data_IF_956839816701
#
_entry.id   IF_956839816701
#
_cell.length_a   1.000
_cell.length_b   1.000
_cell.length_c   1.000
_cell.angle_alpha   90.00
_cell.angle_beta   90.00
_cell.angle_gamma   90.00
#
_symmetry.space_group_name_H-M   'P 1'
#
loop_
_entity.id
_entity.type
_entity.pdbx_description
1 polymer ?
#
# COMPACT_ATOMS: atom_id res chain seq x y z
N UNK A 1 32.16 79.65 -38.89
CA UNK A 1 30.83 80.43 -37.98
C UNK A 1 29.65 78.72 -37.83
N UNK A 2 29.59 78.59 -36.86
CA UNK A 2 28.58 77.69 -36.73
C UNK A 2 28.55 76.22 -37.88
N UNK A 3 29.65 75.25 -36.51
CA UNK A 3 28.80 74.43 -35.65
C UNK A 3 28.02 73.65 -35.72
N UNK A 4 27.53 72.32 -35.84
CA UNK A 4 26.64 71.43 -35.26
C UNK A 4 26.92 70.38 -34.88
N UNK A 5 26.42 70.42 -33.78
CA UNK A 5 26.74 69.15 -32.18
C UNK A 5 25.89 68.04 -32.45
N UNK A 6 26.91 67.13 -32.46
CA UNK A 6 26.96 65.79 -32.58
C UNK A 6 26.13 65.80 -31.25
N UNK A 7 24.58 65.11 -31.05
CA UNK A 7 24.03 64.62 -29.84
C UNK A 7 23.94 63.09 -29.76
N UNK A 8 24.51 62.49 -29.06
CA UNK A 8 24.45 60.94 -29.04
C UNK A 8 23.42 61.36 -27.75
N UNK A 9 22.10 60.20 -28.04
CA UNK A 9 21.04 59.84 -27.18
C UNK A 9 21.31 58.24 -27.10
N UNK A 10 22.10 58.21 -25.77
CA UNK A 10 22.10 56.71 -25.26
C UNK A 10 20.80 56.23 -24.93
N UNK A 11 20.17 55.47 -25.39
CA UNK A 11 19.00 54.46 -24.98
C UNK A 11 19.72 53.52 -24.32
N UNK A 12 19.71 53.93 -22.67
CA UNK A 12 20.02 52.63 -21.76
C UNK A 12 18.13 51.72 -21.86
N UNK A 13 18.55 50.60 -23.04
CA UNK A 13 17.59 49.41 -22.24
C UNK A 13 18.35 49.05 -21.22
N UNK A 14 17.10 49.12 -19.85
CA UNK A 14 17.01 48.22 -18.81
C UNK A 14 16.90 46.68 -18.86
N UNK A 15 17.79 46.12 -18.99
CA UNK A 15 18.63 44.72 -18.54
C UNK A 15 17.56 44.59 -18.01
N UNK A 16 16.02 44.31 -17.48
CA UNK A 16 15.20 43.70 -16.37
C UNK A 16 16.56 42.27 -16.66
N UNK A 17 16.83 42.04 -15.68
CA UNK A 17 17.41 40.80 -14.82
C UNK A 17 16.46 39.44 -14.64
N UNK A 18 15.49 38.82 -15.41
CA UNK A 18 15.16 37.95 -15.17
C UNK A 18 15.80 36.94 -14.90
N UNK A 19 16.27 36.55 -13.53
CA UNK A 19 16.79 35.49 -12.56
C UNK A 19 15.94 34.98 -12.92
N UNK A 20 16.43 33.29 -13.47
CA UNK A 20 15.11 32.02 -13.48
C UNK A 20 14.93 31.64 -12.03
N UNK A 21 13.65 32.36 -11.86
CA UNK A 21 12.71 31.95 -10.21
C UNK A 21 12.18 30.05 -11.20
N UNK A 22 12.79 29.31 -12.35
CA UNK A 22 12.41 28.67 -12.48
C UNK A 22 12.32 27.08 -12.17
N UNK A 23 13.81 27.40 -11.44
CA UNK A 23 13.93 25.62 -10.53
C UNK A 23 13.01 25.52 -9.19
N UNK A 24 12.71 26.52 -8.26
CA UNK A 24 12.19 26.26 -7.35
C UNK A 24 10.80 25.82 -7.55
N UNK A 25 9.92 26.65 -8.02
CA UNK A 25 8.71 26.31 -8.25
C UNK A 25 8.26 24.80 -9.26
N UNK A 26 9.43 25.38 -10.16
CA UNK A 26 9.06 23.47 -10.65
C UNK A 26 9.47 21.97 -9.58
N UNK A 27 10.83 22.43 -8.73
CA UNK A 27 10.97 21.04 -8.06
C UNK A 27 9.89 21.25 -7.31
N UNK A 28 9.09 22.04 -6.58
CA UNK A 28 8.20 21.63 -5.26
C UNK A 28 6.62 20.69 -6.30
N UNK A 29 6.33 21.46 -7.63
CA UNK A 29 5.49 20.82 -8.03
C UNK A 29 5.62 19.46 -8.64
N UNK A 30 6.94 19.40 -8.81
CA UNK A 30 7.46 17.50 -9.42
C UNK A 30 7.01 17.03 -7.22
N UNK A 31 7.45 17.13 -6.70
CA UNK A 31 7.91 16.81 -5.62
C UNK A 31 5.85 16.53 -4.74
N UNK A 32 5.20 17.97 -4.79
CA UNK A 32 3.81 17.05 -4.92
C UNK A 32 3.39 16.55 -5.51
N UNK A 33 3.35 16.12 -6.87
CA UNK A 33 2.97 15.67 -7.87
C UNK A 33 3.49 13.95 -7.56
N UNK A 34 4.65 13.62 -6.65
CA UNK A 34 5.13 12.78 -6.79
C UNK A 34 4.41 11.86 -5.56
N UNK A 35 4.47 12.71 -4.50
CA UNK A 35 3.81 12.57 -2.87
C UNK A 35 1.90 12.18 -3.14
N UNK A 36 1.39 12.68 -4.24
CA UNK A 36 0.22 12.44 -4.82
C UNK A 36 -0.14 11.10 -5.38
N UNK A 37 0.72 10.98 -6.18
CA UNK A 37 0.82 9.26 -7.25
C UNK A 37 0.94 8.32 -5.76
N UNK A 38 1.76 8.74 -5.14
CA UNK A 38 2.38 7.42 -3.98
C UNK A 38 0.72 6.98 -3.39
N UNK A 39 0.01 8.31 -3.02
CA UNK A 39 -1.23 8.24 -2.14
C UNK A 39 -1.89 7.39 -2.96
N UNK A 40 -2.01 7.82 -4.26
CA UNK A 40 -3.24 7.58 -5.11
C UNK A 40 -3.28 6.11 -5.04
N UNK A 41 -1.76 5.44 -5.16
CA UNK A 41 -1.32 4.09 -5.48
C UNK A 41 -1.87 2.93 -4.00
N UNK A 42 -1.27 3.66 -3.22
CA UNK A 42 -1.62 3.37 -1.45
C UNK A 42 -3.27 2.96 -1.57
N UNK A 43 -4.14 4.51 -2.18
CA UNK A 43 -5.84 4.31 -1.61
C UNK A 43 -6.28 3.30 -2.67
N UNK A 44 -5.84 2.60 -3.95
CA UNK A 44 -5.78 1.65 -4.63
C UNK A 44 -5.81 0.31 -4.65
N UNK A 45 -4.42 0.08 -3.63
CA UNK A 45 -4.26 -1.06 -2.40
C UNK A 45 -5.44 -1.04 -1.98
N UNK A 46 -6.07 -0.13 -0.84
CA UNK A 46 -6.70 -0.35 0.01
C UNK A 46 -8.49 -0.67 -0.57
N UNK A 47 -8.97 -0.19 -1.71
CA UNK A 47 -9.95 -0.40 -2.20
C UNK A 47 -9.19 -2.06 -3.17
N UNK A 48 -8.39 -2.31 -3.44
CA UNK A 48 -8.28 -3.76 -3.50
C UNK A 48 -8.28 -4.95 -2.43
N UNK A 49 -7.71 -4.46 -1.73
CA UNK A 49 -8.44 -5.19 -0.11
C UNK A 49 -9.54 -5.23 0.20
N UNK A 50 -10.11 -4.22 0.05
CA UNK A 50 -11.47 -4.47 0.26
C UNK A 50 -12.44 -4.72 -0.43
N UNK A 51 -12.04 -5.19 -1.96
CA UNK A 51 -13.25 -5.74 -2.68
C UNK A 51 -12.94 -7.19 -2.21
N UNK A 52 -11.49 -7.56 -2.23
CA UNK A 52 -11.35 -9.02 -2.00
C UNK A 52 -11.82 -9.66 -0.66
N UNK A 53 -12.05 -8.68 0.38
CA UNK A 53 -12.68 -8.78 1.74
C UNK A 53 -14.10 -8.85 1.52
N UNK A 54 -14.85 -8.11 0.62
CA UNK A 54 -16.32 -7.97 0.00
C UNK A 54 -16.58 -9.68 -0.53
N UNK A 55 -15.84 -9.98 -1.72
CA UNK A 55 -15.89 -11.18 -2.01
C UNK A 55 -16.09 -12.50 -1.26
N UNK A 56 -14.58 -12.21 -0.01
CA UNK A 56 -14.57 -12.86 0.93
C UNK A 56 -16.10 -13.27 1.87
N UNK A 57 -16.47 -12.39 2.41
CA UNK A 57 -18.05 -12.26 3.09
C UNK A 57 -19.11 -12.65 2.18
N UNK A 58 -19.36 -12.13 1.05
CA UNK A 58 -20.42 -12.60 0.14
C UNK A 58 -20.35 -14.08 0.07
N UNK A 59 -19.16 -14.76 -0.35
CA UNK A 59 -19.10 -15.79 -0.75
C UNK A 59 -19.36 -16.69 0.51
N UNK A 60 -19.28 -16.69 1.99
CA UNK A 60 -19.20 -17.26 3.33
C UNK A 60 -20.90 -17.06 3.60
N UNK A 61 -21.31 -15.54 3.33
CA UNK A 61 -22.91 -16.06 3.34
C UNK A 61 -23.62 -16.92 2.21
N UNK A 62 -23.27 -16.84 1.43
CA UNK A 62 -23.60 -17.44 0.28
C UNK A 62 -23.58 -19.06 0.41
N UNK A 63 -22.49 -19.44 1.08
CA UNK A 63 -21.95 -20.95 1.00
C UNK A 63 -21.87 -21.28 2.74
N UNK A 64 -22.60 -20.89 3.71
CA UNK A 64 -22.95 -21.22 4.80
C UNK A 64 -21.67 -21.17 5.92
N UNK A 65 -21.10 -20.20 5.55
CA UNK A 65 -19.58 -19.67 6.48
C UNK A 65 -18.08 -20.40 5.91
N UNK A 66 -18.11 -21.17 4.71
CA UNK A 66 -17.42 -21.77 3.84
C UNK A 66 -16.53 -20.45 3.23
N UNK A 67 -15.01 -21.20 3.03
CA UNK A 67 -13.81 -20.68 2.85
C UNK A 67 -14.45 -20.71 1.00
N UNK A 68 -13.76 -19.12 0.70
CA UNK A 68 -13.21 -19.65 -0.74
C UNK A 68 -12.57 -20.27 -1.59
N UNK A 69 -12.74 -20.98 -2.32
CA UNK A 69 -11.17 -22.22 -2.91
C UNK A 69 -10.08 -21.49 -3.08
N UNK A 70 -9.93 -20.36 -2.96
CA UNK A 70 -8.30 -19.77 -2.85
C UNK A 70 -8.29 -19.34 -1.27
N UNK A 71 -8.71 -19.56 -0.63
CA UNK A 71 -8.63 -19.29 0.88
C UNK A 71 -8.35 -20.48 1.11
N UNK A 72 -9.52 -21.38 0.89
CA UNK A 72 -9.07 -22.95 1.61
C UNK A 72 -7.60 -23.42 1.00
N UNK A 73 -7.33 -23.69 -0.63
CA UNK A 73 -5.80 -23.95 -0.97
C UNK A 73 -4.99 -23.05 0.53
N UNK A 74 -4.97 -21.27 0.23
CA UNK A 74 -4.34 -21.00 1.68
C UNK A 74 -4.14 -21.68 2.74
N UNK A 75 -5.56 -22.15 3.50
CA UNK A 75 -5.64 -22.96 4.37
C UNK A 75 -5.08 -24.02 4.51
N UNK A 76 -5.01 -24.98 3.10
CA UNK A 76 -4.45 -26.51 3.68
C UNK A 76 -2.66 -26.02 3.98
N UNK A 77 -2.19 -25.04 3.27
CA UNK A 77 -1.14 -24.88 3.16
C UNK A 77 -0.73 -24.42 4.15
N UNK A 78 -1.05 -23.38 5.01
CA UNK A 78 -1.46 -23.38 6.51
C UNK A 78 -1.42 -24.19 7.81
N UNK A 79 -2.33 -25.25 6.94
CA UNK A 79 -2.53 -25.99 8.42
C UNK A 79 -1.29 -27.08 8.14
N UNK A 80 -0.93 -27.76 6.99
CA UNK A 80 0.14 -28.85 6.90
C UNK A 80 1.34 -28.00 7.50
N UNK A 81 2.06 -26.56 7.93
CA UNK A 81 2.74 -25.95 7.80
C UNK A 81 2.86 -25.76 9.94
N UNK A 82 1.56 -25.69 10.11
CA UNK A 82 1.02 -25.85 11.62
C UNK A 82 1.25 -27.26 12.66
N UNK A 83 0.90 -28.31 11.36
CA UNK A 83 1.04 -29.75 11.96
C UNK A 83 2.29 -29.97 11.79
N UNK A 84 3.32 -29.85 10.86
CA UNK A 84 4.84 -30.16 10.92
C UNK A 84 5.65 -29.60 12.09
N UNK A 85 4.98 -29.08 12.89
CA UNK A 85 5.83 -28.14 14.44
C UNK A 85 5.79 -29.41 15.08
N UNK A 86 6.70 -29.39 15.94
CA UNK A 86 7.07 -30.15 17.02
C UNK A 86 5.92 -30.31 18.14
N UNK A 87 5.52 -31.15 18.30
CA UNK A 87 4.48 -31.09 19.84
C UNK A 87 3.04 -30.24 19.13
N UNK A 88 3.02 -30.81 17.82
CA UNK A 88 1.37 -30.11 16.88
C UNK A 88 1.00 -31.48 17.69
N UNK A 89 -0.85 -31.15 17.77
CA UNK A 89 -2.17 -32.39 18.00
C UNK A 89 -2.73 -32.17 17.06
N UNK A 90 -2.62 -31.35 15.83
CA UNK A 90 -3.62 -31.58 14.59
C UNK A 90 -3.75 -32.35 13.71
N UNK A 91 -4.81 -33.32 13.87
CA UNK A 91 -5.22 -34.45 12.91
C UNK A 91 -4.96 -34.08 11.74
N UNK A 92 -4.68 -35.01 10.78
CA UNK A 92 -4.51 -35.14 9.02
C UNK A 92 -6.21 -34.61 8.81
N UNK A 93 -5.85 -33.51 7.67
CA UNK A 93 -6.59 -32.58 7.19
C UNK A 93 -7.81 -33.72 6.33
N UNK A 94 -7.57 -35.55 5.72
CA UNK A 94 -7.96 -36.11 4.99
C UNK A 94 -8.66 -37.31 6.13
N UNK A 95 -8.53 -36.59 7.72
CA UNK A 95 -8.88 -37.89 8.24
C UNK A 95 -10.63 -37.73 8.66
N UNK A 96 -11.37 -38.43 8.49
CA UNK A 96 -12.70 -38.58 8.67
C UNK A 96 -13.62 -39.19 10.13
N UNK A 97 -12.93 -40.08 10.64
CA UNK A 97 -12.65 -40.71 11.78
C UNK A 97 -12.10 -40.00 12.96
N UNK A 98 -12.34 -38.73 13.57
CA UNK A 98 -11.78 -37.78 14.67
C UNK A 98 -12.67 -38.12 15.80
N UNK A 99 -11.64 -37.83 17.01
CA UNK A 99 -12.13 -37.87 18.45
C UNK A 99 -13.21 -36.55 18.26
N UNK A 100 -14.19 -36.07 19.47
CA UNK A 100 -14.14 -34.85 19.69
C UNK A 100 -13.12 -34.01 19.55
N UNK A 101 -12.22 -34.18 20.38
CA UNK A 101 -10.62 -33.61 20.90
C UNK A 101 -10.55 -32.58 19.33
N UNK A 102 -10.37 -34.29 18.59
CA UNK A 102 -9.57 -33.87 17.06
C UNK A 102 -10.49 -32.59 16.40
N UNK A 103 -11.67 -32.99 16.10
CA UNK A 103 -12.59 -32.00 15.52
C UNK A 103 -12.33 -30.87 16.40
N UNK A 104 -12.70 -30.70 17.50
CA UNK A 104 -12.58 -29.33 18.07
C UNK A 104 -10.98 -28.69 17.69
N UNK A 105 -10.01 -29.03 18.13
CA UNK A 105 -8.75 -28.68 17.32
C UNK A 105 -8.45 -28.27 15.60
N UNK A 106 -9.17 -28.97 15.15
CA UNK A 106 -9.23 -29.41 13.23
C UNK A 106 -10.02 -27.53 12.97
N UNK A 107 -11.41 -27.63 13.92
CA UNK A 107 -12.14 -26.09 14.45
C UNK A 107 -11.27 -24.93 14.63
N UNK A 108 -10.63 -24.83 15.83
CA UNK A 108 -10.20 -24.13 16.24
C UNK A 108 -8.48 -23.13 15.23
N UNK A 109 -8.69 -24.72 14.59
CA UNK A 109 -7.03 -23.99 13.47
C UNK A 109 -7.59 -22.79 12.41
N UNK A 110 -9.17 -22.99 11.72
CA UNK A 110 -9.70 -22.76 10.91
C UNK A 110 -9.73 -21.46 11.40
N UNK A 111 -10.26 -21.54 12.47
CA UNK A 111 -10.91 -20.20 13.50
C UNK A 111 -9.29 -19.02 13.63
N UNK A 112 -8.18 -19.61 13.45
CA UNK A 112 -7.05 -19.17 14.04
C UNK A 112 -6.39 -19.02 13.19
N UNK A 113 -6.66 -19.82 11.33
CA UNK A 113 -6.00 -19.35 9.97
C UNK A 113 -6.82 -17.90 10.07
N UNK A 114 -7.94 -17.87 9.70
CA UNK A 114 -9.03 -16.86 9.46
C UNK A 114 -8.64 -15.48 10.34
N UNK A 115 -8.12 -14.99 11.89
CA UNK A 115 -7.86 -14.17 12.44
C UNK A 115 -6.61 -13.81 12.08
N UNK A 116 -5.71 -14.81 11.58
CA UNK A 116 -4.39 -14.85 11.48
C UNK A 116 -4.01 -13.83 10.21
N UNK A 117 -5.12 -14.34 9.22
CA UNK A 117 -4.88 -13.79 8.01
C UNK A 117 -5.66 -12.00 8.53
N UNK A 118 -6.79 -12.28 8.87
CA UNK A 118 -7.27 -11.02 9.03
C UNK A 118 -6.20 -9.92 9.75
N UNK A 119 -5.28 -10.28 10.55
CA UNK A 119 -4.28 -9.55 11.14
C UNK A 119 -2.81 -9.47 10.10
N UNK A 120 -3.00 -10.02 9.14
CA UNK A 120 -1.74 -10.11 8.42
C UNK A 120 -2.12 -9.19 7.29
N UNK A 121 -3.50 -8.73 7.13
CA UNK A 121 -4.29 -7.62 6.28
C UNK A 121 -3.69 -6.36 6.98
N UNK A 122 -4.22 -6.09 7.78
CA UNK A 122 -4.52 -4.95 8.49
C UNK A 122 -3.27 -4.61 8.84
N UNK A 123 -2.00 -5.54 9.37
CA UNK A 123 -0.41 -5.17 9.31
C UNK A 123 0.24 -4.64 7.94
N UNK A 124 -0.30 -5.25 6.70
CA UNK A 124 -0.30 -4.80 5.69
C UNK A 124 -0.56 -2.93 5.38
N UNK A 125 -1.64 -2.97 5.23
CA UNK A 125 -2.23 -2.08 5.61
C UNK A 125 -2.13 -1.01 5.98
N UNK A 126 -1.32 -1.22 7.60
CA UNK A 126 -0.38 -0.19 8.21
C UNK A 126 0.67 0.13 7.89
N UNK A 127 1.49 -0.83 6.75
CA UNK A 127 2.85 -0.83 6.16
C UNK A 127 2.63 0.04 5.12
N UNK A 128 1.46 0.24 4.08
CA UNK A 128 1.46 0.75 3.16
C UNK A 128 1.11 2.16 3.25
N UNK A 129 0.21 2.49 4.43
CA UNK A 129 0.06 3.67 5.02
C UNK A 129 1.18 4.14 5.21
N UNK A 130 1.80 4.13 6.25
CA UNK A 130 3.36 3.86 6.72
C UNK A 130 4.37 5.03 5.44
N UNK A 131 4.59 3.93 4.80
CA UNK A 131 5.70 3.92 4.10
C UNK A 131 4.71 5.20 2.56
N UNK A 132 3.61 5.61 2.83
CA UNK A 132 3.37 6.44 1.94
C UNK A 132 3.48 7.45 2.26
N UNK A 133 3.45 7.91 3.59
CA UNK A 133 3.26 9.11 4.85
C UNK A 133 5.25 9.14 4.79
N UNK A 134 5.85 8.03 4.95
CA UNK A 134 7.30 8.61 4.67
C UNK A 134 7.62 8.84 3.55
N UNK A 135 7.41 8.28 2.36
CA UNK A 135 7.83 8.79 1.30
C UNK A 135 7.40 10.39 1.14
N UNK A 136 6.06 10.65 1.14
CA UNK A 136 5.27 12.19 0.97
C UNK A 136 6.63 13.19 2.48
N UNK A 137 6.86 12.83 3.54
CA UNK A 137 7.87 13.01 4.30
C UNK A 137 9.01 13.75 3.21
N UNK A 138 9.82 12.51 2.93
CA UNK A 138 11.25 12.77 2.46
C UNK A 138 11.07 13.73 1.29
N UNK A 139 9.88 13.39 0.24
CA UNK A 139 10.05 14.28 -1.01
C UNK A 139 9.43 15.92 -0.32
N UNK A 140 9.06 16.10 0.19
CA UNK A 140 8.71 17.44 1.25
C UNK A 140 9.99 18.33 1.73
N UNK A 141 11.22 17.49 2.02
CA UNK A 141 12.02 17.99 2.62
C UNK A 141 13.07 18.24 1.74
N UNK A 142 13.22 17.68 0.62
CA UNK A 142 14.03 17.88 -0.74
C UNK A 142 15.44 17.02 -0.71
N UNK A 143 16.66 17.11 -1.51
CA UNK A 143 17.40 16.22 -1.54
C UNK A 143 17.86 17.76 -1.19
N UNK A 144 19.35 17.39 -0.28
CA UNK A 144 20.55 18.11 0.83
C UNK A 144 20.88 18.08 -0.50
#
# INVERSE_FOLDING_TARGET
MKGAKITALALAVVAAAFAPATSVAAQTSVTREACAAKLRETGARFEEMSALMTAEADYADAHGGEFTPEMTRDFIAWYAKKRGRPGSDLPALHETTLTPAQRASKQAAADRFARQRMQDRQATMATLERDAKQFCARVKDGPN
#
